data_IF_321082976073
#
_entry.id   IF_321082976073
#
_cell.length_a   1.000
_cell.length_b   1.000
_cell.length_c   1.000
_cell.angle_alpha   90.00
_cell.angle_beta   90.00
_cell.angle_gamma   90.00
#
_symmetry.space_group_name_H-M   'P 1'
#
loop_
_entity.id
_entity.type
_entity.pdbx_description
1 polymer ?
#
# COMPACT_ATOMS: atom_id res chain seq x y z
N UNK A 1 -0.36 -15.93 -9.52
CA UNK A 1 1.43 -15.19 -9.90
C UNK A 1 1.86 -16.75 -10.26
N UNK A 2 1.55 -17.91 -9.94
CA UNK A 2 1.72 -19.06 -10.22
C UNK A 2 1.30 -19.72 -11.88
N UNK A 3 0.51 -18.84 -12.15
CA UNK A 3 0.31 -18.96 -14.18
C UNK A 3 1.21 -18.59 -14.64
N UNK A 4 1.65 -17.79 -14.34
CA UNK A 4 2.88 -16.53 -14.49
C UNK A 4 4.40 -17.00 -14.50
N UNK A 5 4.34 -17.26 -13.26
CA UNK A 5 5.84 -18.58 -13.06
C UNK A 5 5.95 -19.24 -13.78
N UNK A 6 4.31 -20.30 -14.16
CA UNK A 6 4.43 -21.64 -15.03
C UNK A 6 5.05 -21.27 -16.20
N UNK A 7 4.78 -19.80 -16.95
CA UNK A 7 5.09 -19.55 -18.18
C UNK A 7 6.60 -19.02 -18.39
N UNK A 8 7.50 -18.77 -17.35
CA UNK A 8 8.09 -17.89 -17.16
C UNK A 8 7.91 -16.77 -17.58
N UNK A 9 7.08 -16.10 -17.34
CA UNK A 9 6.74 -14.22 -17.56
C UNK A 9 7.35 -13.94 -16.31
N UNK A 10 8.16 -12.32 -16.70
CA UNK A 10 8.38 -11.85 -15.51
C UNK A 10 7.44 -10.92 -15.02
N UNK A 11 7.40 -11.22 -13.24
CA UNK A 11 6.35 -10.89 -12.30
C UNK A 11 6.98 -9.47 -11.69
N UNK A 12 5.98 -8.62 -10.98
CA UNK A 12 6.87 -7.44 -10.11
C UNK A 12 5.86 -7.02 -9.67
N UNK A 13 5.69 -6.70 -8.24
CA UNK A 13 4.99 -6.35 -6.96
C UNK A 13 5.45 -5.47 -6.09
N UNK A 14 4.98 -3.91 -6.17
CA UNK A 14 5.27 -2.69 -5.50
C UNK A 14 4.72 -2.58 -4.20
N UNK A 15 5.03 -2.62 -3.25
CA UNK A 15 3.95 -1.89 -2.15
C UNK A 15 4.25 -0.71 -1.46
N UNK A 16 4.03 0.50 -1.92
CA UNK A 16 4.18 1.70 -1.40
C UNK A 16 3.86 2.03 -0.03
N UNK A 17 3.18 1.21 0.49
CA UNK A 17 2.60 1.48 1.83
C UNK A 17 3.55 0.41 2.67
N UNK A 18 3.59 0.57 4.24
CA UNK A 18 4.06 -0.54 5.01
C UNK A 18 2.92 -0.46 6.19
N UNK A 19 3.25 -1.90 6.81
CA UNK A 19 2.95 -2.50 8.19
C UNK A 19 3.51 -2.35 9.05
N UNK A 20 3.79 -0.49 9.65
CA UNK A 20 4.78 -0.29 10.47
C UNK A 20 3.87 0.06 11.57
N UNK A 21 3.75 0.08 12.97
CA UNK A 21 2.79 0.50 14.21
C UNK A 21 2.89 2.18 14.15
N UNK A 22 4.17 2.59 13.70
CA UNK A 22 4.08 4.29 13.79
C UNK A 22 3.74 4.43 12.82
N UNK A 23 3.67 4.36 11.61
CA UNK A 23 3.12 4.66 9.84
C UNK A 23 1.33 4.90 10.03
N UNK A 24 1.40 3.48 11.10
CA UNK A 24 -0.75 3.21 10.82
C UNK A 24 -1.26 4.45 12.34
N UNK A 25 -0.58 4.45 13.34
CA UNK A 25 -0.98 5.68 13.96
C UNK A 25 -0.51 6.99 13.10
N UNK A 26 0.68 7.27 12.62
CA UNK A 26 0.20 8.91 11.99
C UNK A 26 -0.59 8.96 10.92
N UNK A 27 -1.20 7.68 10.29
CA UNK A 27 -2.01 8.01 9.74
C UNK A 27 -3.38 7.95 10.05
N UNK A 28 -3.68 7.37 11.27
CA UNK A 28 -4.84 7.63 12.38
C UNK A 28 -4.84 8.67 12.32
N UNK A 29 -3.88 9.76 12.73
CA UNK A 29 -4.43 11.07 13.22
C UNK A 29 -3.98 12.13 11.76
N UNK A 30 -3.47 11.69 10.88
CA UNK A 30 -2.89 12.51 9.88
C UNK A 30 -4.86 12.55 8.73
N UNK A 31 -4.80 11.26 8.36
CA UNK A 31 -6.18 11.20 7.75
C UNK A 31 -7.43 11.93 7.91
N UNK A 32 -7.71 12.34 9.34
CA UNK A 32 -8.70 12.83 9.60
C UNK A 32 -8.58 14.21 9.35
N UNK A 33 -7.41 14.85 9.77
CA UNK A 33 -6.87 16.17 9.49
C UNK A 33 -6.76 16.81 7.69
N UNK A 34 -6.19 15.62 7.50
CA UNK A 34 -6.36 16.02 5.94
C UNK A 34 -7.40 16.09 5.36
N UNK A 35 -8.46 15.10 5.40
CA UNK A 35 -9.57 15.27 4.81
C UNK A 35 -10.08 16.39 5.34
N UNK A 36 -10.39 16.61 6.88
CA UNK A 36 -10.78 18.08 7.52
C UNK A 36 -10.17 19.46 6.20
N UNK A 37 -9.26 19.21 6.03
CA UNK A 37 -8.44 20.56 5.17
C UNK A 37 -8.65 20.66 3.78
N UNK A 38 -8.90 19.47 3.35
CA UNK A 38 -8.83 19.15 1.58
C UNK A 38 -10.45 19.49 1.34
N UNK A 39 -11.49 18.58 2.08
CA UNK A 39 -12.90 18.45 1.98
C UNK A 39 -13.42 19.90 1.08
N UNK A 40 -13.11 21.01 1.19
CA UNK A 40 -14.05 22.17 1.30
C UNK A 40 -12.77 23.00 -0.59
N UNK A 41 -11.90 22.11 -0.74
CA UNK A 41 -11.11 22.45 -1.85
C UNK A 41 -11.57 21.41 -2.87
N UNK A 42 -12.00 20.04 -2.55
CA UNK A 42 -12.52 18.89 -3.56
C UNK A 42 -13.61 19.56 -4.63
N UNK A 43 -13.61 19.44 -5.26
CA UNK A 43 -14.60 19.64 -6.74
C UNK A 43 -15.28 18.45 -6.73
N UNK A 44 -16.59 17.95 -7.52
CA UNK A 44 -17.29 19.86 -7.44
C UNK A 44 -17.87 20.20 -5.83
N UNK A 45 -18.52 21.30 -5.35
CA UNK A 45 -18.35 21.68 -4.24
C UNK A 45 -19.81 21.34 -3.80
N UNK A 46 -20.05 20.38 -3.01
CA UNK A 46 -21.36 20.37 -1.98
C UNK A 46 -21.58 20.50 -0.82
N UNK A 47 -22.45 21.20 -0.61
CA UNK A 47 -22.64 21.55 1.39
C UNK A 47 -22.74 20.21 1.77
N UNK A 48 -23.59 19.47 1.03
CA UNK A 48 -23.90 17.77 1.80
C UNK A 48 -22.73 17.55 2.09
N UNK A 49 -21.54 17.39 1.60
CA UNK A 49 -20.14 17.54 1.81
C UNK A 49 -19.25 17.79 2.93
N UNK A 50 -19.82 19.46 3.11
CA UNK A 50 -19.54 20.14 4.44
C UNK A 50 -20.27 19.64 5.80
N UNK A 51 -21.37 19.18 5.62
CA UNK A 51 -22.20 18.93 6.42
C UNK A 51 -21.77 17.62 7.23
N UNK A 52 -21.63 16.28 6.19
CA UNK A 52 -20.45 14.92 6.90
C UNK A 52 -19.11 15.02 7.31
N UNK A 53 -18.76 16.11 6.77
CA UNK A 53 -17.06 16.25 7.06
C UNK A 53 -17.40 17.23 8.57
N UNK A 54 -17.66 18.38 8.80
CA UNK A 54 -17.62 19.02 9.92
C UNK A 54 -19.14 19.42 10.95
N UNK A 55 -20.45 18.63 11.00
CA UNK A 55 -21.55 18.50 11.55
C UNK A 55 -21.56 17.21 12.13
N UNK A 56 -21.75 16.29 11.28
CA UNK A 56 -21.69 14.99 11.51
C UNK A 56 -20.20 14.31 10.20
N UNK A 57 -19.42 14.11 11.52
CA UNK A 57 -17.63 13.92 10.80
C UNK A 57 -17.74 12.24 10.11
N UNK A 58 -18.84 11.95 9.64
CA UNK A 58 -18.70 10.62 8.71
C UNK A 58 -17.68 10.22 7.98
N UNK A 59 -17.10 11.54 7.09
CA UNK A 59 -16.12 11.68 6.39
C UNK A 59 -14.98 11.01 6.72
N UNK A 60 -14.58 12.00 7.92
CA UNK A 60 -13.28 11.46 8.71
C UNK A 60 -12.70 10.46 8.96
N UNK A 61 -14.43 9.68 9.43
CA UNK A 61 -13.94 8.29 10.00
C UNK A 61 -13.81 7.09 9.01
N UNK A 62 -15.06 7.72 7.84
CA UNK A 62 -14.85 6.48 7.43
C UNK A 62 -13.60 6.24 5.88
N UNK A 63 -12.91 7.42 6.02
CA UNK A 63 -11.88 8.06 5.46
C UNK A 63 -10.62 7.54 6.17
N UNK A 64 -10.47 7.85 7.31
CA UNK A 64 -9.34 6.85 8.05
C UNK A 64 -9.50 5.35 7.93
N UNK A 65 -10.59 4.95 8.22
CA UNK A 65 -10.63 3.42 8.39
C UNK A 65 -10.41 3.00 7.17
N UNK A 66 -10.52 3.80 5.86
CA UNK A 66 -9.76 3.22 4.43
C UNK A 66 -8.40 3.18 4.57
N UNK A 67 -8.08 4.02 4.88
CA UNK A 67 -6.20 4.65 4.83
C UNK A 67 -6.25 3.04 6.22
N UNK A 68 -6.38 3.12 7.16
CA UNK A 68 -5.97 1.77 7.91
C UNK A 68 -6.29 0.53 7.06
N UNK A 69 -7.41 -0.16 6.69
CA UNK A 69 -7.16 -1.32 6.07
C UNK A 69 -6.55 -1.03 5.04
N UNK A 70 -6.29 -0.55 4.23
CA UNK A 70 -5.82 -0.69 3.43
C UNK A 70 -4.09 -1.03 3.58
N UNK A 71 -3.51 -0.03 4.59
CA UNK A 71 -1.84 -0.57 5.33
C UNK A 71 -1.87 -1.43 6.19
N UNK A 72 -2.78 -2.03 6.51
CA UNK A 72 -3.23 -3.71 7.34
C UNK A 72 -3.20 -4.38 6.12
N UNK A 73 -3.89 -4.37 5.43
CA UNK A 73 -3.44 -5.71 3.90
C UNK A 73 -1.77 -5.22 2.99
N UNK A 74 -0.86 -4.51 2.98
CA UNK A 74 -0.07 -4.21 2.88
C UNK A 74 1.00 -5.43 3.21
N UNK A 75 1.45 -6.25 2.06
CA UNK A 75 2.56 -7.38 2.70
C UNK A 75 3.78 -6.73 2.76
N UNK A 76 4.29 -7.33 3.63
CA UNK A 76 5.78 -7.67 4.57
C UNK A 76 6.26 -7.73 3.23
N UNK A 77 8.34 -7.55 3.56
CA UNK A 77 9.27 -8.56 2.65
C UNK A 77 8.79 -9.86 3.43
N UNK A 78 8.72 -10.44 4.47
CA UNK A 78 8.33 -11.84 4.97
C UNK A 78 7.20 -11.86 4.18
N UNK A 79 6.03 -11.99 4.16
CA UNK A 79 4.40 -12.30 3.61
C UNK A 79 5.34 -12.86 2.40
N UNK A 80 5.68 -11.54 1.39
CA UNK A 80 6.01 -11.52 0.09
C UNK A 80 7.58 -13.24 0.15
N UNK A 81 8.14 -13.59 0.79
CA UNK A 81 8.76 -14.53 0.54
C UNK A 81 8.14 -15.24 1.43
N UNK A 82 7.01 -15.27 2.05
CA UNK A 82 6.20 -16.31 1.88
C UNK A 82 5.60 -17.00 0.77
N UNK A 83 5.31 -16.01 0.22
CA UNK A 83 3.98 -15.87 -1.42
C UNK A 83 4.89 -16.95 -2.58
N UNK A 84 6.26 -16.53 -2.24
CA UNK A 84 6.96 -17.08 -3.08
C UNK A 84 7.90 -18.35 -2.93
N UNK A 85 8.08 -18.68 -1.56
CA UNK A 85 8.40 -20.23 -1.00
C UNK A 85 8.16 -21.34 -1.67
N UNK A 86 6.99 -21.45 -2.17
CA UNK A 86 6.58 -22.97 -2.87
C UNK A 86 6.76 -22.66 -4.39
N UNK A 87 8.00 -21.83 -4.61
CA UNK A 87 7.93 -20.85 -6.29
C UNK A 87 9.78 -20.81 -6.19
N UNK A 88 10.35 -21.00 -5.24
CA UNK A 88 11.63 -21.35 -5.26
C UNK A 88 12.52 -23.14 -5.31
N UNK A 89 12.86 -22.77 -6.48
CA UNK A 89 13.94 -24.25 -6.79
C UNK A 89 14.43 -24.44 -8.16
N UNK A 90 13.57 -23.26 -9.57
CA UNK A 90 13.88 -23.67 -10.29
C UNK A 90 15.60 -22.58 -10.57
N UNK A 91 16.32 -23.10 -11.01
CA UNK A 91 17.45 -22.60 -11.10
C UNK A 91 17.23 -21.55 -12.76
N UNK A 92 16.23 -21.57 -13.34
CA UNK A 92 16.05 -21.02 -14.46
C UNK A 92 15.07 -19.40 -13.68
N UNK A 93 14.85 -19.28 -13.11
CA UNK A 93 14.21 -18.11 -12.42
C UNK A 93 14.50 -17.50 -10.86
N UNK A 94 15.41 -16.24 -11.27
CA UNK A 94 15.32 -15.12 -10.27
C UNK A 94 14.53 -14.78 -9.27
N UNK A 95 14.44 -14.74 -8.17
CA UNK A 95 13.31 -13.80 -6.99
C UNK A 95 14.21 -12.91 -6.75
N UNK A 96 14.09 -11.44 -6.50
CA UNK A 96 14.66 -10.55 -5.67
C UNK A 96 13.31 -10.12 -4.75
N UNK A 97 13.56 -9.71 -3.21
CA UNK A 97 12.97 -9.22 -2.80
C UNK A 97 13.60 -8.42 -2.06
N UNK A 98 13.31 -6.79 -1.68
CA UNK A 98 13.80 -6.10 -1.11
C UNK A 98 12.93 -4.93 -0.34
N UNK A 99 13.42 -4.09 0.25
CA UNK A 99 12.64 -2.07 0.23
C UNK A 99 13.66 -1.73 -0.56
N UNK A 100 13.06 -0.61 -0.93
CA UNK A 100 13.76 0.59 -0.77
C UNK A 100 13.25 2.17 -0.53
N UNK A 101 13.99 2.97 -0.11
CA UNK A 101 13.67 4.26 0.73
C UNK A 101 13.58 5.25 -0.48
N UNK A 102 12.38 5.67 -0.47
CA UNK A 102 12.54 7.09 -1.20
C UNK A 102 13.50 8.06 -0.90
N UNK A 103 14.24 8.67 -1.92
CA UNK A 103 15.07 9.75 -0.97
C UNK A 103 14.63 11.10 -0.42
N UNK A 104 13.30 11.30 -1.01
CA UNK A 104 12.49 12.82 -0.28
C UNK A 104 11.48 12.21 0.70
N UNK A 105 11.23 11.34 0.42
CA UNK A 105 9.84 10.98 1.53
C UNK A 105 9.81 9.81 2.45
N UNK A 106 9.44 9.94 3.46
CA UNK A 106 9.13 9.00 4.43
C UNK A 106 8.75 7.47 4.20
N UNK A 107 9.21 7.28 3.31
CA UNK A 107 7.91 5.86 2.50
C UNK A 107 9.27 4.73 1.93
N UNK A 108 9.16 3.86 2.48
CA UNK A 108 10.09 2.83 2.05
C UNK A 108 8.57 2.05 1.42
N UNK A 109 9.19 1.46 -0.61
CA UNK A 109 8.83 0.77 -0.81
C UNK A 109 9.53 -0.79 -0.90
N UNK A 110 8.49 -1.75 -0.81
CA UNK A 110 9.00 -2.94 -0.42
C UNK A 110 8.41 -4.00 -1.99
N UNK A 111 9.03 -4.32 -2.08
CA UNK A 111 9.15 -5.12 -3.80
C UNK A 111 9.72 -6.12 -3.62
N UNK A 112 8.66 -7.11 -4.92
CA UNK A 112 9.46 -8.40 -5.48
C UNK A 112 9.26 -8.30 -6.55
N UNK A 113 10.85 -8.60 -7.26
CA UNK A 113 10.99 -9.08 -8.80
C UNK A 113 11.03 -10.51 -9.00
N UNK A 114 10.53 -11.12 -10.05
CA UNK A 114 10.50 -12.17 -10.67
C UNK A 114 10.90 -12.40 -12.46
N UNK A 115 12.02 -13.04 -12.16
CA UNK A 115 12.68 -12.90 -13.75
C UNK A 115 13.18 -13.94 -14.49
N UNK A 116 12.88 -14.99 -15.24
CA UNK A 116 13.92 -16.00 -16.12
C UNK A 116 14.95 -15.50 -16.29
N UNK A 117 15.80 -16.62 -16.16
CA UNK A 117 17.30 -16.52 -16.43
C UNK A 117 17.24 -16.80 -18.03
N UNK A 118 18.18 -15.88 -18.67
CA UNK A 118 18.64 -16.11 -20.36
C UNK A 118 19.26 -16.84 -20.57
#
# INVERSE_FOLDING_TARGET
MQDAFAKKAAIGIFEHTERKPLTLILMFILAPLNILFQTPLIRPFKLSRLFWTYIIPVAPFVFTWDCLVSHVRTYSPEDLQSLIADLHGDENYIWEIGQMRAEKLPIELTYLIGYPVS
#
